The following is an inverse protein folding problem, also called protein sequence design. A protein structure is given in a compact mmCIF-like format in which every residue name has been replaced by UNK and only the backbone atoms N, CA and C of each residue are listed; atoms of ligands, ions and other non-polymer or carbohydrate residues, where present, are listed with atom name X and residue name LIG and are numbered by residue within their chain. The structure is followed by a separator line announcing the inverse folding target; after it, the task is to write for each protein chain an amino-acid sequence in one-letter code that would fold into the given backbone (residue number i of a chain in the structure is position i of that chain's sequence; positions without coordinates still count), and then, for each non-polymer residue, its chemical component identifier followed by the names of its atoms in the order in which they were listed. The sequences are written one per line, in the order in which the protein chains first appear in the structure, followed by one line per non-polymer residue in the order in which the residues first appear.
data_IF_924655722604
#
_entry.id   IF_924655722604
#
_cell.length_a   1.000
_cell.length_b   1.000
_cell.length_c   1.000
_cell.angle_alpha   90.00
_cell.angle_beta   90.00
_cell.angle_gamma   90.00
#
_symmetry.space_group_name_H-M   'P 1'
#
loop_
_entity.id
_entity.type
_entity.pdbx_description
1 polymer ?
#
# COMPACT_ATOMS: atom_id res chain seq x y z
N UNK A 1 -45.25 -0.22 -7.95
CA UNK A 1 -44.41 0.28 -8.50
C UNK A 1 -43.77 1.82 -7.90
N UNK A 2 -44.65 2.84 -7.76
CA UNK A 2 -44.04 4.23 -6.82
C UNK A 2 -43.75 4.39 -5.44
N UNK A 3 -45.00 3.13 -4.76
CA UNK A 3 -44.35 3.45 -3.52
C UNK A 3 -42.53 2.45 -3.08
N UNK A 4 -42.66 1.48 -4.07
CA UNK A 4 -41.09 1.07 -3.96
C UNK A 4 -40.27 1.92 -4.48
N UNK A 5 -40.41 2.81 -5.23
CA UNK A 5 -39.26 3.91 -6.14
C UNK A 5 -39.11 4.61 -4.72
N UNK A 6 -40.45 5.00 -4.00
CA UNK A 6 -40.22 6.25 -2.92
C UNK A 6 -39.48 5.72 -1.95
N UNK A 7 -39.36 4.48 -1.40
CA UNK A 7 -39.06 3.82 -0.43
C UNK A 7 -37.31 3.51 -0.47
N UNK A 8 -36.95 3.53 -1.75
CA UNK A 8 -35.73 2.96 -2.35
C UNK A 8 -34.77 4.19 -2.27
N UNK A 9 -35.14 5.49 -2.77
CA UNK A 9 -34.96 6.79 -2.95
C UNK A 9 -35.16 7.25 -1.33
N UNK A 10 -35.66 6.92 -0.43
CA UNK A 10 -35.19 7.72 1.11
C UNK A 10 -34.30 6.81 1.59
N UNK A 11 -34.23 5.20 1.50
CA UNK A 11 -33.34 4.67 1.60
C UNK A 11 -31.56 4.96 1.28
N UNK A 12 -31.65 5.06 0.57
CA UNK A 12 -30.39 5.82 -0.15
C UNK A 12 -30.33 7.33 0.62
N UNK A 13 -31.18 8.12 0.61
CA UNK A 13 -31.17 9.29 1.51
C UNK A 13 -30.65 9.23 2.33
N UNK A 14 -31.32 8.49 3.43
CA UNK A 14 -31.02 7.96 4.86
C UNK A 14 -29.31 7.34 4.69
N UNK A 15 -28.89 6.66 3.91
CA UNK A 15 -27.49 6.17 3.97
C UNK A 15 -26.83 7.32 3.70
N UNK A 16 -27.10 8.02 2.72
CA UNK A 16 -25.98 9.21 2.47
C UNK A 16 -26.36 10.18 3.38
N UNK A 17 -26.92 10.54 4.40
CA UNK A 17 -26.82 11.46 5.63
C UNK A 17 -26.00 10.83 6.81
N UNK A 18 -26.66 9.38 6.77
CA UNK A 18 -25.36 8.20 7.65
C UNK A 18 -24.13 8.68 7.39
N UNK A 19 -23.65 8.77 6.05
CA UNK A 19 -22.16 8.53 6.10
C UNK A 19 -21.83 10.15 5.76
N UNK A 20 -22.34 11.17 5.07
CA UNK A 20 -21.99 12.00 5.53
C UNK A 20 -21.16 12.72 7.04
N UNK A 21 -22.34 12.60 8.12
CA UNK A 21 -22.64 13.16 9.23
C UNK A 21 -21.75 11.85 9.76
N UNK A 22 -21.45 10.25 9.63
CA UNK A 22 -20.22 9.67 10.04
C UNK A 22 -19.29 10.02 9.74
N UNK A 23 -18.55 10.43 8.38
CA UNK A 23 -17.11 10.65 8.13
C UNK A 23 -16.83 11.97 8.68
N UNK A 24 -18.09 13.42 9.42
CA UNK A 24 -17.65 13.97 9.84
C UNK A 24 -17.18 14.28 11.26
N UNK A 25 -17.99 13.01 11.55
CA UNK A 25 -17.61 12.89 13.03
C UNK A 25 -15.91 12.07 13.17
N UNK A 26 -15.80 11.23 12.28
CA UNK A 26 -14.48 10.39 12.10
C UNK A 26 -13.39 11.70 12.23
N UNK A 27 -13.47 12.46 11.10
CA UNK A 27 -12.65 13.43 10.91
C UNK A 27 -11.81 14.48 11.73
N UNK A 28 -13.39 14.07 13.02
CA UNK A 28 -12.92 15.02 14.53
C UNK A 28 -11.88 13.88 15.15
N UNK A 29 -12.43 12.84 15.10
CA UNK A 29 -12.36 11.49 16.62
C UNK A 29 -11.13 11.13 16.64
N UNK A 30 -10.14 11.70 15.74
CA UNK A 30 -8.92 10.94 15.89
C UNK A 30 -7.75 11.96 16.04
N UNK A 31 -6.63 12.17 16.85
CA UNK A 31 -5.70 12.67 17.36
C UNK A 31 -4.74 12.42 15.54
N UNK A 32 -3.97 13.05 15.02
CA UNK A 32 -3.64 12.91 14.03
C UNK A 32 -2.44 13.35 14.27
N UNK A 33 -1.22 12.04 14.14
CA UNK A 33 0.10 12.53 14.51
C UNK A 33 0.54 12.87 13.93
N UNK A 34 0.85 12.89 12.35
CA UNK A 34 1.20 13.15 11.43
C UNK A 34 0.72 14.85 10.81
N UNK A 35 1.66 15.31 9.49
CA UNK A 35 1.61 16.69 9.23
C UNK A 35 0.53 16.55 7.80
N UNK A 36 0.00 17.42 7.20
CA UNK A 36 -0.30 17.32 5.89
C UNK A 36 0.97 17.98 4.96
N UNK A 37 1.54 17.53 4.01
CA UNK A 37 2.02 18.09 3.34
C UNK A 37 1.97 18.56 1.71
N UNK A 38 2.20 20.46 1.03
CA UNK A 38 1.32 20.56 0.04
C UNK A 38 2.47 20.01 -0.99
N UNK A 39 1.81 19.42 -2.02
CA UNK A 39 3.08 18.95 -2.91
C UNK A 39 2.43 19.68 -4.11
N UNK A 40 2.15 20.69 -4.28
CA UNK A 40 1.13 21.68 -5.61
C UNK A 40 0.07 21.23 -5.92
N UNK A 41 -0.96 22.19 -4.67
CA UNK A 41 -2.44 21.83 -5.08
C UNK A 41 -2.84 20.97 -4.22
N UNK A 42 -2.93 19.68 -3.49
CA UNK A 42 -3.19 18.96 -2.83
C UNK A 42 -2.16 18.64 -1.48
N UNK A 43 -2.41 17.78 -0.31
CA UNK A 43 -1.69 17.41 0.32
C UNK A 43 -1.33 15.88 0.80
N UNK A 44 -0.55 15.18 1.17
CA UNK A 44 -0.15 14.32 1.41
C UNK A 44 0.15 14.11 3.24
N UNK A 45 -0.63 13.16 4.02
CA UNK A 45 -0.73 13.15 5.28
C UNK A 45 0.53 12.24 5.78
N UNK A 46 1.64 13.17 6.04
CA UNK A 46 2.57 12.24 6.28
C UNK A 46 2.72 12.32 7.94
N UNK A 47 3.58 11.05 8.68
CA UNK A 47 4.07 10.60 9.71
C UNK A 47 5.49 10.87 9.68
N UNK A 48 6.27 11.29 10.08
CA UNK A 48 7.89 11.11 10.42
C UNK A 48 8.22 11.19 12.39
N UNK A 49 8.66 9.90 12.33
CA UNK A 49 8.97 9.50 13.52
C UNK A 49 10.48 8.69 13.86
N UNK A 50 10.83 8.71 14.86
CA UNK A 50 12.12 8.23 15.24
C UNK A 50 13.17 9.41 14.71
N UNK A 51 14.58 8.75 15.21
CA UNK A 51 15.65 9.85 14.94
C UNK A 51 17.04 8.38 13.97
N UNK A 52 17.58 8.58 13.64
CA UNK A 52 18.67 7.92 13.27
C UNK A 52 19.40 9.04 11.77
N UNK A 53 20.44 7.92 11.33
CA UNK A 53 21.57 8.35 10.41
C UNK A 53 20.79 7.82 9.28
N UNK A 54 19.75 6.46 8.75
CA UNK A 54 19.15 6.30 8.19
C UNK A 54 18.04 6.63 7.98
N UNK A 55 17.02 7.43 7.03
CA UNK A 55 15.89 7.21 6.88
C UNK A 55 15.21 5.70 6.46
N UNK A 56 13.73 5.34 6.62
CA UNK A 56 12.62 4.78 6.39
C UNK A 56 11.67 4.65 5.62
N UNK A 57 11.40 4.45 4.63
CA UNK A 57 10.19 4.89 4.28
C UNK A 57 8.99 3.57 3.55
N UNK A 58 8.22 3.95 3.97
CA UNK A 58 6.98 2.56 4.15
C UNK A 58 6.03 3.34 2.81
N UNK A 59 5.30 2.45 2.30
CA UNK A 59 4.23 2.42 1.48
C UNK A 59 3.62 1.06 1.43
N UNK A 60 2.42 1.14 1.40
CA UNK A 60 1.40 0.29 1.80
C UNK A 60 1.05 -0.36 0.47
N UNK A 61 0.20 -1.55 1.28
CA UNK A 61 -0.62 -2.42 -0.80
C UNK A 61 -2.00 -1.31 -1.26
N UNK A 62 -2.33 -2.16 -1.97
CA UNK A 62 -3.65 -1.37 -3.03
C UNK A 62 -4.39 -1.33 -1.96
N UNK A 63 -5.39 0.23 -2.13
CA UNK A 63 -6.44 0.86 -0.66
C UNK A 63 -6.15 0.63 0.40
N UNK A 64 -4.86 0.27 1.02
CA UNK A 64 -4.26 0.36 2.15
C UNK A 64 -3.80 2.12 2.58
N UNK A 65 -3.69 2.55 3.88
CA UNK A 65 -3.32 3.67 4.56
C UNK A 65 -1.96 3.00 5.24
N UNK A 66 -1.37 4.21 5.49
CA UNK A 66 0.10 4.08 6.16
C UNK A 66 -0.20 3.00 7.68
N UNK A 67 -1.35 2.99 8.68
CA UNK A 67 -1.32 2.64 9.88
C UNK A 67 -1.21 0.90 9.39
N UNK A 68 -1.45 0.25 8.58
CA UNK A 68 -0.76 -1.16 8.21
C UNK A 68 0.77 -1.80 8.85
N UNK A 69 1.41 0.38 8.61
CA UNK A 69 2.62 -0.52 9.33
C UNK A 69 3.00 -0.24 10.37
N UNK A 70 2.60 -0.01 11.35
CA UNK A 70 2.27 0.58 12.58
C UNK A 70 3.00 0.00 13.61
N UNK A 71 2.80 -1.31 13.87
CA UNK A 71 3.68 -2.47 14.53
C UNK A 71 5.19 -2.59 13.93
N UNK A 72 5.33 -2.17 12.39
CA UNK A 72 6.84 -2.62 12.14
C UNK A 72 7.46 -0.88 12.57
N UNK A 73 6.79 0.30 12.55
CA UNK A 73 7.44 1.50 12.77
C UNK A 73 7.58 1.55 13.87
N UNK A 74 6.36 1.33 15.28
CA UNK A 74 7.22 1.12 16.11
C UNK A 74 8.07 1.05 16.82
N UNK A 75 8.68 -0.04 16.59
CA UNK A 75 10.37 -1.05 16.44
C UNK A 75 11.02 -0.28 15.90
N UNK A 76 10.72 0.33 14.21
CA UNK A 76 12.07 0.73 13.39
C UNK A 76 12.20 2.34 13.91
N UNK A 77 11.56 2.85 14.61
CA UNK A 77 11.49 4.37 15.20
C UNK A 77 12.77 4.41 16.09
N UNK A 78 13.39 3.50 16.67
CA UNK A 78 13.76 3.05 18.20
C UNK A 78 15.34 3.28 17.56
N UNK A 79 15.75 3.09 16.22
CA UNK A 79 16.89 2.78 15.85
C UNK A 79 17.39 3.41 14.05
N UNK A 80 15.92 3.64 13.65
CA UNK A 80 15.77 4.95 12.33
C UNK A 80 14.96 5.87 12.31
N UNK A 81 14.82 6.88 11.37
CA UNK A 81 14.20 7.81 11.25
C UNK A 81 13.13 6.95 10.51
N UNK A 82 11.56 7.23 10.32
CA UNK A 82 10.87 6.33 9.62
C UNK A 82 9.92 7.44 9.21
N UNK A 83 9.31 7.38 7.96
CA UNK A 83 8.58 8.42 7.26
C UNK A 83 7.62 7.18 6.74
N UNK A 84 6.30 6.89 7.04
CA UNK A 84 4.86 6.84 6.54
C UNK A 84 4.25 7.86 6.29
N UNK A 85 3.60 7.43 4.66
CA UNK A 85 2.25 8.53 4.24
C UNK A 85 1.14 7.83 3.94
N UNK A 86 0.00 8.30 3.90
CA UNK A 86 -1.27 7.67 2.84
C UNK A 86 -1.15 8.37 1.94
N UNK A 87 -0.92 7.74 0.58
CA UNK A 87 -1.17 7.75 -0.71
C UNK A 87 -2.26 9.27 -1.18
N UNK A 88 -2.37 9.71 -2.20
CA UNK A 88 -3.39 10.93 -2.46
C UNK A 88 -5.28 10.21 -2.67
N UNK A 89 -5.74 10.43 -1.73
CA UNK A 89 -6.88 9.69 -1.66
C UNK A 89 -7.30 9.16 -0.62
N UNK A 90 -6.56 8.35 -0.31
CA UNK A 90 -6.44 7.21 0.75
C UNK A 90 -6.37 8.07 2.45
N UNK A 91 -6.63 7.18 3.41
CA UNK A 91 -6.41 7.78 4.66
C UNK A 91 -6.50 9.06 5.13
N UNK A 92 -6.25 9.92 5.80
CA UNK A 92 -5.92 11.10 6.02
C UNK A 92 -5.68 12.61 5.21
N UNK A 93 -4.83 11.77 3.71
CA UNK A 93 -4.24 12.32 2.61
C UNK A 93 -5.75 13.25 1.86
N UNK A 94 -5.29 14.35 0.99
CA UNK A 94 -6.77 14.80 0.48
C UNK A 94 -6.23 13.57 -1.35
N UNK A 95 -7.79 14.19 -1.88
CA UNK A 95 -7.50 13.30 -3.42
C UNK A 95 -6.41 14.19 -4.29
N UNK A 96 -6.18 13.60 -4.97
CA UNK A 96 -5.37 13.93 -6.21
C UNK A 96 -6.29 14.24 -7.43
N UNK A 97 -5.84 15.35 -8.11
CA UNK A 97 -6.46 15.29 -9.79
C UNK A 97 -6.54 14.32 -10.64
N UNK A 98 -4.58 13.49 -10.33
CA UNK A 98 -4.27 12.70 -11.06
C UNK A 98 -4.76 11.16 -10.96
N UNK A 99 -4.66 10.39 -12.22
CA UNK A 99 -4.85 8.84 -12.22
C UNK A 99 -3.89 8.12 -11.42
N UNK A 100 -4.35 7.13 -10.63
CA UNK A 100 -3.98 6.47 -9.41
C UNK A 100 -2.67 5.31 -9.84
N UNK A 101 -1.80 5.87 -10.94
CA UNK A 101 -0.88 4.73 -11.37
C UNK A 101 0.05 4.90 -10.04
N UNK A 102 1.45 4.20 -10.25
CA UNK A 102 2.39 4.25 -9.86
C UNK A 102 3.20 5.02 -10.20
N UNK A 103 3.23 5.68 -11.28
CA UNK A 103 4.14 6.97 -12.01
C UNK A 103 3.87 8.14 -10.66
N UNK A 104 2.18 8.55 -10.96
CA UNK A 104 2.07 9.76 -9.87
C UNK A 104 2.27 9.28 -8.83
N UNK A 105 2.24 8.62 -8.39
CA UNK A 105 2.15 7.88 -6.82
C UNK A 105 4.05 7.65 -6.65
N UNK A 106 4.32 7.64 -7.33
CA UNK A 106 6.28 7.69 -7.39
C UNK A 106 6.48 9.31 -7.17
N UNK A 107 6.26 10.31 -8.18
CA UNK A 107 6.32 11.96 -8.68
C UNK A 107 5.57 12.26 -7.13
N UNK A 108 4.05 11.68 -6.35
CA UNK A 108 4.15 12.61 -5.38
C UNK A 108 4.71 12.29 -4.08
N UNK A 109 5.41 11.08 -3.78
CA UNK A 109 6.59 10.45 -3.12
C UNK A 109 7.22 11.48 -2.64
N UNK A 110 8.10 11.59 -4.13
CA UNK A 110 9.52 11.83 -4.27
C UNK A 110 8.69 13.60 -3.62
N UNK A 111 7.98 14.71 -4.27
CA UNK A 111 7.52 16.15 -3.93
C UNK A 111 7.54 15.83 -2.12
N UNK A 112 7.17 14.76 -1.40
CA UNK A 112 6.74 15.04 -0.29
C UNK A 112 8.31 15.07 0.17
N UNK A 113 9.30 14.33 -0.14
CA UNK A 113 10.81 13.91 0.49
C UNK A 113 11.53 15.57 0.15
N UNK A 114 11.10 15.74 -1.14
CA UNK A 114 11.65 16.89 -1.34
C UNK A 114 11.07 18.48 -0.17
N UNK A 115 10.03 18.47 -0.09
CA UNK A 115 9.58 19.54 0.71
C UNK A 115 9.72 19.42 2.25
N UNK A 116 10.05 17.89 2.15
CA UNK A 116 10.72 17.78 4.12
C UNK A 116 12.29 17.60 4.06
N UNK A 117 12.83 17.89 2.49
CA UNK A 117 14.08 18.03 2.89
C UNK A 117 14.87 16.59 3.26
N UNK A 118 14.11 15.39 3.02
CA UNK A 118 14.63 14.22 2.94
C UNK A 118 15.66 13.94 2.35
N UNK A 119 16.72 13.77 2.74
CA UNK A 119 18.09 13.45 1.90
C UNK A 119 19.13 12.18 2.62
N UNK A 120 20.19 11.82 1.90
CA UNK A 120 20.79 11.25 2.95
C UNK A 120 20.91 9.34 2.78
N UNK A 121 20.90 8.60 3.48
CA UNK A 121 20.46 7.09 3.46
C UNK A 121 19.50 6.53 3.48
N UNK A 122 19.07 5.88 2.77
CA UNK A 122 17.21 6.14 2.46
C UNK A 122 16.66 4.78 2.12
N UNK A 123 16.46 3.74 3.01
CA UNK A 123 15.93 2.67 3.08
C UNK A 123 14.44 2.47 2.45
N UNK A 124 13.89 2.03 1.24
CA UNK A 124 12.60 1.72 0.79
C UNK A 124 12.10 0.83 0.80
N UNK A 125 10.82 0.48 2.01
CA UNK A 125 9.94 -0.72 2.22
C UNK A 125 8.52 -0.37 1.75
N UNK A 126 8.38 -1.77 0.65
CA UNK A 126 7.01 -1.32 -0.17
C UNK A 126 6.33 -3.30 -0.18
N UNK A 127 4.89 -2.97 0.71
CA UNK A 127 4.38 -3.91 0.57
C UNK A 127 3.44 -4.07 -0.62
N UNK A 128 2.80 -5.00 -1.23
CA UNK A 128 2.19 -5.57 -2.65
C UNK A 128 2.52 -4.32 -3.50
N UNK A 129 1.43 -3.56 -3.80
CA UNK A 129 0.96 -2.63 -4.96
C UNK A 129 2.54 -1.98 -4.88
N UNK A 130 2.36 -1.27 -3.13
CA UNK A 130 3.73 -0.01 -2.64
C UNK A 130 5.11 -1.10 -3.17
N UNK A 131 5.47 -2.27 -3.18
CA UNK A 131 6.24 -2.60 -3.55
C UNK A 131 6.73 -2.71 -5.14
N UNK A 132 5.48 -2.10 -5.84
CA UNK A 132 5.84 -1.64 -7.32
C UNK A 132 6.32 -0.23 -7.42
N UNK A 133 5.46 0.84 -6.49
CA UNK A 133 5.83 2.04 -6.17
C UNK A 133 7.37 2.37 -5.80
N UNK A 134 7.57 1.75 -4.90
CA UNK A 134 8.91 1.78 -4.16
C UNK A 134 10.10 0.97 -5.14
N UNK A 135 9.76 -0.04 -6.14
CA UNK A 135 10.65 -0.38 -6.97
C UNK A 135 10.86 0.69 -8.28
N UNK A 136 9.53 1.26 -8.95
CA UNK A 136 9.73 2.20 -9.71
C UNK A 136 10.27 3.65 -9.19
N UNK A 137 10.20 3.75 -7.77
CA UNK A 137 10.89 5.06 -7.29
C UNK A 137 12.61 4.70 -7.08
N UNK A 138 13.18 3.69 -7.02
CA UNK A 138 14.65 3.41 -6.88
C UNK A 138 14.97 3.36 -8.47
N UNK A 139 14.07 2.96 -9.84
CA UNK A 139 14.53 3.11 -10.96
C UNK A 139 14.52 4.70 -11.68
N UNK A 140 13.49 5.48 -10.74
CA UNK A 140 13.45 6.78 -11.52
C UNK A 140 14.22 7.71 -10.41
N UNK A 141 14.53 7.73 -9.50
CA UNK A 141 15.58 8.01 -8.53
C UNK A 141 16.77 7.13 -7.94
N UNK A 142 17.60 6.72 -8.92
CA UNK A 142 18.05 5.75 -8.36
C UNK A 142 19.41 6.61 -7.09
N UNK A 143 19.68 7.31 -7.30
CA UNK A 143 21.18 8.24 -6.46
C UNK A 143 20.30 8.58 -4.85
N UNK A 144 18.94 8.51 -4.74
CA UNK A 144 18.05 8.59 -3.57
C UNK A 144 18.02 7.88 -2.29
N UNK A 145 18.21 6.33 -3.45
CA UNK A 145 18.15 5.02 -2.88
C UNK A 145 19.32 4.38 -1.98
N UNK A 146 19.04 3.87 -0.83
CA UNK A 146 20.65 3.01 -0.39
C UNK A 146 19.85 1.49 -0.89
N UNK A 147 18.93 1.57 -0.42
CA UNK A 147 18.38 -0.17 -0.12
C UNK A 147 16.51 -0.44 -0.56
N UNK A 148 15.90 -1.41 -0.68
CA UNK A 148 15.14 -1.51 -0.94
C UNK A 148 14.30 -2.83 -0.05
N UNK A 149 13.55 -3.05 0.85
CA UNK A 149 12.89 -4.09 1.54
C UNK A 149 11.86 -4.79 0.68
N UNK A 150 11.07 -5.52 -0.15
CA UNK A 150 10.06 -5.75 -0.85
C UNK A 150 9.13 -6.81 -0.11
N UNK A 151 8.08 -6.88 0.71
CA UNK A 151 6.91 -7.27 1.39
C UNK A 151 6.12 -7.88 0.33
N UNK A 152 6.10 -9.04 0.18
CA UNK A 152 5.00 -9.97 -0.35
C UNK A 152 4.65 -8.76 -1.83
N UNK A 153 5.93 -8.79 -2.36
CA UNK A 153 5.62 -7.17 -3.51
C UNK A 153 5.09 -7.78 -4.77
N UNK A 154 4.22 -6.50 -5.46
CA UNK A 154 3.99 -7.17 -6.74
C UNK A 154 4.64 -7.44 -8.10
N UNK A 155 4.12 -8.17 -8.64
CA UNK A 155 5.60 -8.62 -10.14
C UNK A 155 4.20 -7.94 -11.10
N UNK A 156 5.04 -7.21 -12.24
CA UNK A 156 4.44 -6.94 -13.40
C UNK A 156 4.06 -8.22 -14.42
N UNK A 157 4.67 -9.35 -14.05
CA UNK A 157 3.53 -10.49 -14.86
C UNK A 157 2.30 -11.15 -13.93
N UNK A 158 2.49 -10.84 -12.92
CA UNK A 158 1.34 -11.44 -12.15
C UNK A 158 -0.06 -11.56 -12.84
N UNK A 159 0.13 -10.39 -13.61
CA UNK A 159 -1.53 -10.43 -14.39
C UNK A 159 -1.63 -11.51 -15.10
N UNK A 160 -1.03 -11.85 -15.88
CA UNK A 160 -0.54 -12.77 -17.07
C UNK A 160 -0.42 -14.26 -16.16
N UNK A 161 0.06 -14.46 -15.36
CA UNK A 161 0.76 -15.93 -14.38
C UNK A 161 -0.42 -16.23 -13.64
N UNK A 162 -0.81 -15.26 -13.04
CA UNK A 162 -1.46 -15.68 -11.51
C UNK A 162 -3.61 -16.03 -12.26
N UNK A 163 -3.84 -16.64 -11.71
CA UNK A 163 -5.24 -16.61 -11.70
C UNK A 163 -6.02 -15.34 -11.16
N UNK A 164 -6.85 -14.93 -12.31
CA UNK A 164 -7.49 -13.42 -12.24
C UNK A 164 -8.85 -14.12 -11.56
N UNK A 165 -9.73 -13.25 -10.90
CA UNK A 165 -11.21 -13.00 -10.25
C UNK A 165 -12.14 -13.35 -11.23
N UNK A 166 -12.91 -13.86 -11.01
CA UNK A 166 -14.07 -13.88 -11.53
C UNK A 166 -14.54 -12.49 -12.10
N UNK A 167 -15.57 -12.38 -12.89
CA UNK A 167 -16.26 -11.21 -13.25
C UNK A 167 -16.99 -10.73 -12.48
N UNK A 168 -17.79 -11.81 -11.69
CA UNK A 168 -18.88 -11.93 -10.79
C UNK A 168 -18.14 -11.01 -9.61
N UNK A 169 -16.79 -11.58 -9.64
CA UNK A 169 -16.03 -11.50 -7.96
C UNK A 169 -15.77 -9.75 -8.00
N UNK A 170 -15.47 -9.30 -9.27
CA UNK A 170 -15.17 -8.02 -9.30
C UNK A 170 -16.14 -6.96 -9.85
N UNK A 171 -17.17 -7.39 -9.84
CA UNK A 171 -18.52 -6.75 -10.03
C UNK A 171 -18.72 -6.14 -8.52
N UNK A 172 -19.00 -7.50 -7.93
CA UNK A 172 -19.05 -7.33 -6.16
C UNK A 172 -18.68 -6.48 -5.51
N UNK A 173 -16.89 -6.62 -6.26
CA UNK A 173 -16.14 -5.73 -5.16
C UNK A 173 -16.39 -4.36 -5.38
N UNK A 174 -16.36 -3.87 -7.08
CA UNK A 174 -16.58 -3.10 -7.67
C UNK A 174 -17.98 -2.06 -6.91
N UNK A 175 -19.13 -2.82 -7.29
CA UNK A 175 -20.31 -2.45 -6.17
C UNK A 175 -20.13 -1.72 -4.91
N UNK A 176 -19.54 -2.87 -4.52
CA UNK A 176 -19.51 -2.71 -2.98
C UNK A 176 -19.20 -1.31 -2.36
N UNK A 177 -17.91 -0.83 -3.16
CA UNK A 177 -16.86 0.19 -2.99
C UNK A 177 -18.21 1.71 -3.58
N UNK A 178 -18.67 1.47 -4.82
CA UNK A 178 -19.47 2.23 -5.69
C UNK A 178 -20.55 2.56 -4.81
N UNK A 179 -20.88 1.86 -4.00
CA UNK A 179 -21.63 2.17 -2.89
C UNK A 179 -21.53 2.76 -1.53
N UNK A 180 -20.13 3.19 -1.19
CA UNK A 180 -19.66 4.14 -0.08
C UNK A 180 -20.55 5.34 0.17
N UNK A 181 -20.72 5.98 -0.79
CA UNK A 181 -21.75 7.44 -0.50
C UNK A 181 -22.75 6.90 0.30
N UNK A 182 -23.52 5.78 0.50
CA UNK A 182 -24.53 5.51 1.35
C UNK A 182 -23.96 4.23 2.00
N UNK A 183 -22.71 4.58 2.88
CA UNK A 183 -22.65 3.90 3.82
C UNK A 183 -22.35 2.47 4.18
N UNK A 184 -22.55 1.64 2.79
CA UNK A 184 -22.19 0.47 2.57
C UNK A 184 -20.87 -0.74 3.29
N UNK A 185 -19.61 0.60 2.62
CA UNK A 185 -18.39 -0.02 3.58
C UNK A 185 -18.56 0.16 4.77
N UNK A 186 -19.11 0.76 5.57
CA UNK A 186 -19.11 0.75 7.14
C UNK A 186 -19.87 -0.56 7.61
N UNK A 187 -20.63 -1.31 6.77
CA UNK A 187 -21.22 -2.44 7.16
C UNK A 187 -19.93 -3.73 7.19
N UNK A 188 -19.62 -3.92 6.10
CA UNK A 188 -18.30 -5.08 6.10
C UNK A 188 -17.22 -4.50 6.88
N UNK A 189 -16.79 -3.23 6.78
CA UNK A 189 -15.56 -2.72 7.66
C UNK A 189 -15.82 -2.70 9.31
N UNK A 190 -17.06 -3.18 9.92
CA UNK A 190 -17.31 -3.11 11.21
C UNK A 190 -16.40 -4.48 12.35
N UNK A 191 -15.56 -5.22 11.71
CA UNK A 191 -14.96 -5.73 12.82
C UNK A 191 -13.16 -5.49 12.45
N UNK A 192 -12.79 -4.43 11.83
CA UNK A 192 -11.59 -3.52 12.11
C UNK A 192 -11.41 -2.52 13.50
N UNK A 193 -9.93 -2.13 13.65
CA UNK A 193 -9.60 -0.56 14.25
C UNK A 193 -11.02 0.64 13.74
N UNK A 194 -11.21 1.29 15.08
CA UNK A 194 -11.87 2.28 14.48
C UNK A 194 -11.24 3.40 13.76
N UNK A 195 -10.13 3.41 13.83
CA UNK A 195 -9.48 4.22 13.28
C UNK A 195 -9.27 3.82 11.61
N UNK A 196 -8.66 2.84 11.84
CA UNK A 196 -8.57 2.06 10.42
C UNK A 196 -9.76 2.03 9.48
N UNK A 197 -11.19 2.01 10.13
CA UNK A 197 -12.27 2.14 9.61
C UNK A 197 -12.35 3.66 9.22
N UNK A 198 -12.25 4.22 9.84
CA UNK A 198 -12.91 5.70 10.26
C UNK A 198 -12.81 6.19 8.43
N UNK A 199 -11.20 6.29 7.92
CA UNK A 199 -10.07 6.32 6.79
C UNK A 199 -10.96 5.59 5.85
N UNK A 200 -10.89 3.88 6.12
CA UNK A 200 -11.16 3.31 4.73
C UNK A 200 -12.59 3.05 4.22
N UNK A 201 -14.00 3.79 5.20
CA UNK A 201 -15.28 3.81 5.33
C UNK A 201 -15.49 5.19 4.16
N UNK A 202 -14.54 6.31 4.10
CA UNK A 202 -14.54 7.18 3.48
C UNK A 202 -15.30 6.84 1.59
N UNK A 203 -16.09 7.71 1.17
CA UNK A 203 -16.41 7.73 -0.21
C UNK A 203 -14.93 8.00 -0.96
N UNK A 204 -14.05 8.64 -0.64
CA UNK A 204 -12.91 9.01 -1.04
C UNK A 204 -12.11 7.62 -0.93
N UNK A 205 -11.78 7.58 0.02
CA UNK A 205 -10.87 6.17 -0.03
C UNK A 205 -11.35 5.22 -0.56
N UNK A 206 -12.85 4.75 -0.65
CA UNK A 206 -12.68 3.38 -1.51
C UNK A 206 -12.92 3.83 -2.99
N UNK A 207 -12.95 5.34 -3.01
CA UNK A 207 -13.40 5.68 -5.13
C UNK A 207 -11.56 5.22 -5.32
N UNK A 208 -10.72 5.93 -4.38
CA UNK A 208 -9.28 6.11 -4.94
C UNK A 208 -8.75 4.57 -5.00
N UNK A 209 -9.22 3.81 -3.84
CA UNK A 209 -8.60 2.19 -4.02
C UNK A 209 -9.38 1.37 -5.46
N UNK A 210 -10.25 1.95 -5.77
CA UNK A 210 -10.70 1.52 -6.90
C UNK A 210 -9.95 2.07 -8.54
N UNK A 211 -9.39 3.36 -7.74
CA UNK A 211 -8.77 3.81 -9.35
C UNK A 211 -7.30 3.24 -9.62
N UNK A 212 -6.59 2.71 -8.00
CA UNK A 212 -5.44 2.26 -7.52
C UNK A 212 -5.64 0.70 -8.60
N UNK A 213 -7.20 -0.03 -8.33
CA UNK A 213 -6.64 -0.82 -8.90
C UNK A 213 -7.41 -0.99 -10.78
N UNK A 214 -7.81 0.07 -10.85
CA UNK A 214 -8.12 0.25 -12.36
C UNK A 214 -6.88 0.37 -13.20
N UNK A 215 -6.09 1.68 -12.97
CA UNK A 215 -4.41 1.98 -12.69
C UNK A 215 -3.64 0.41 -12.58
N UNK A 216 -3.36 0.00 -11.88
CA UNK A 216 -2.71 -1.52 -11.91
C UNK A 216 -1.82 -2.16 -12.69
N UNK A 217 -3.08 -2.56 -13.82
CA UNK A 217 -2.43 -3.46 -14.86
C UNK A 217 -1.70 -2.43 -15.95
N UNK A 218 -1.52 -0.79 -15.85
CA UNK A 218 -0.72 0.16 -16.39
C UNK A 218 0.82 0.14 -15.59
N UNK A 219 0.11 0.58 -14.29
CA UNK A 219 1.59 0.29 -12.96
C UNK A 219 2.46 -1.04 -13.00
N UNK A 220 2.18 -1.86 -13.46
CA UNK A 220 2.69 -3.21 -13.82
C UNK A 220 3.42 -3.22 -14.96
N UNK A 221 2.66 -2.68 -16.47
CA UNK A 221 3.73 -2.68 -17.65
C UNK A 221 4.60 -1.69 -18.04
N UNK A 222 3.86 -0.57 -17.10
CA UNK A 222 5.04 0.25 -17.60
C UNK A 222 6.22 0.11 -16.16
N UNK A 223 6.41 -0.74 -14.78
CA UNK A 223 7.37 -0.85 -14.50
C UNK A 223 8.63 -1.99 -14.85
N UNK A 224 7.61 -3.02 -16.24
CA UNK A 224 8.12 -3.79 -16.99
C UNK A 224 8.82 -2.82 -18.30
N UNK A 225 8.59 -2.24 -18.62
CA UNK A 225 9.23 -0.85 -19.39
C UNK A 225 10.40 -0.43 -19.26
N UNK A 226 10.45 -0.52 -17.79
CA UNK A 226 11.53 0.29 -17.14
C UNK A 226 12.26 -0.92 -16.77
N UNK A 227 12.63 -1.78 -17.12
CA UNK A 227 13.28 -3.51 -17.06
C UNK A 227 14.39 -3.23 -15.94
N UNK A 228 13.74 -3.59 -14.93
CA UNK A 228 14.35 -3.53 -13.41
C UNK A 228 15.32 -3.90 -13.31
N UNK A 229 16.18 -3.22 -12.60
CA UNK A 229 17.87 -3.52 -12.26
C UNK A 229 18.46 -2.84 -11.56
N UNK A 230 18.90 -2.83 -10.51
CA UNK A 230 19.22 -2.25 -9.26
C UNK A 230 21.08 -2.78 -8.88
N UNK A 231 21.88 -3.50 -9.97
CA UNK A 231 22.65 -3.58 -9.78
C UNK A 231 23.25 -3.90 -8.44
N UNK A 232 24.21 -3.39 -7.82
CA UNK A 232 24.66 -4.31 -6.53
C UNK A 232 23.78 -3.87 -5.35
N UNK A 233 22.96 -2.73 -5.25
CA UNK A 233 21.84 -1.90 -4.26
C UNK A 233 21.15 -2.78 -3.84
N UNK A 234 21.39 -2.98 -1.79
CA UNK A 234 21.15 -3.90 -1.19
C UNK A 234 19.52 -4.32 -1.50
N UNK A 235 18.71 -5.39 -1.76
CA UNK A 235 17.29 -5.76 -1.85
C UNK A 235 17.08 -7.11 -0.56
N UNK A 236 16.55 -6.48 -0.44
CA UNK A 236 15.64 -8.05 0.87
C UNK A 236 13.83 -8.00 -0.16
N UNK A 237 13.75 -9.44 -0.50
CA UNK A 237 12.83 -9.49 -0.94
C UNK A 237 12.19 -10.50 0.28
N UNK A 238 11.01 -10.17 1.04
CA UNK A 238 10.33 -11.08 1.88
C UNK A 238 8.79 -11.37 1.44
N UNK A 239 9.23 -12.87 0.85
CA UNK A 239 7.66 -13.39 0.47
C UNK A 239 7.29 -14.69 1.40
N UNK A 240 5.77 -14.90 1.18
CA UNK A 240 4.81 -15.55 1.67
C UNK A 240 5.33 -16.96 1.71
N UNK A 241 5.07 -17.72 2.58
CA UNK A 241 5.47 -19.39 2.09
C UNK A 241 5.13 -20.07 0.65
N UNK A 242 6.31 -20.79 0.52
CA UNK A 242 5.86 -21.41 -0.66
C UNK A 242 4.82 -22.55 -0.82
N UNK A 243 4.42 -22.94 0.00
CA UNK A 243 3.01 -23.65 0.39
C UNK A 243 2.95 -24.90 1.24
N UNK A 244 1.83 -24.96 1.97
CA UNK A 244 1.04 -26.15 2.17
C UNK A 244 0.17 -26.61 2.45
N UNK A 245 -0.82 -25.87 1.41
CA UNK A 245 -1.61 -26.89 1.59
C UNK A 245 -2.09 -27.73 0.59
N UNK A 246 -2.88 -28.80 1.46
CA UNK A 246 -3.28 -30.13 0.28
C UNK A 246 -3.97 -30.32 -0.77
N UNK A 247 -4.93 -28.89 -1.11
CA UNK A 247 -5.34 -28.38 -1.86
C UNK A 247 -4.68 -27.84 -3.52
N UNK A 248 -4.92 -28.75 -4.29
CA UNK A 248 -3.87 -28.62 -5.52
C UNK A 248 -4.25 -27.11 -6.23
N UNK A 249 -5.09 -26.04 -6.14
CA UNK A 249 -4.75 -25.34 -6.86
C UNK A 249 -4.76 -23.83 -6.06
N UNK A 250 -4.69 -24.16 -4.86
CA UNK A 250 -4.16 -22.73 -4.26
C UNK A 250 -2.51 -23.32 -3.96
N UNK A 251 -2.01 -24.70 -4.21
CA UNK A 251 -0.75 -25.03 -4.38
C UNK A 251 0.08 -24.16 -5.41
N UNK A 252 -0.47 -24.60 -6.59
CA UNK A 252 0.00 -23.89 -7.81
C UNK A 252 -0.05 -22.46 -7.72
N UNK A 253 -1.03 -22.12 -7.33
CA UNK A 253 -0.63 -20.40 -7.11
C UNK A 253 0.48 -20.06 -6.04
N UNK A 254 0.69 -20.61 -5.53
CA UNK A 254 1.61 -20.11 -4.26
C UNK A 254 3.04 -20.19 -5.11
N UNK A 255 3.59 -21.52 -5.51
CA UNK A 255 4.37 -21.78 -6.17
C UNK A 255 4.61 -20.77 -7.56
N UNK A 256 3.85 -20.17 -8.31
CA UNK A 256 4.01 -19.44 -9.51
C UNK A 256 4.15 -17.94 -8.68
N UNK A 257 3.39 -17.67 -7.84
CA UNK A 257 3.73 -16.66 -6.55
C UNK A 257 5.35 -16.24 -5.94
N UNK A 258 5.62 -17.30 -5.42
CA UNK A 258 7.23 -17.86 -5.19
C UNK A 258 8.45 -17.76 -6.09
N UNK A 259 7.93 -18.16 -7.35
CA UNK A 259 8.93 -17.62 -8.62
C UNK A 259 9.08 -16.83 -8.94
N UNK A 260 7.49 -15.46 -9.08
CA UNK A 260 7.64 -14.08 -9.19
C UNK A 260 8.55 -13.26 -8.21
N UNK A 261 8.58 -13.91 -7.02
CA UNK A 261 9.86 -13.22 -5.86
C UNK A 261 10.89 -13.72 -5.88
N UNK A 262 11.65 -14.73 -6.41
CA UNK A 262 12.63 -15.20 -6.73
C UNK A 262 13.28 -14.38 -8.05
N UNK A 263 12.17 -14.11 -9.08
CA UNK A 263 12.35 -13.14 -9.84
C UNK A 263 13.08 -11.92 -9.58
N UNK A 264 12.05 -11.53 -8.53
CA UNK A 264 12.32 -9.58 -7.99
C UNK A 264 13.59 -9.83 -7.59
N UNK A 265 14.18 -10.66 -6.98
CA UNK A 265 15.45 -11.32 -6.33
C UNK A 265 16.49 -10.96 -7.33
N UNK A 266 16.42 -11.45 -8.55
CA UNK A 266 17.54 -11.16 -9.43
C UNK A 266 18.15 -10.56 -9.58
N UNK A 267 16.99 -9.32 -9.83
CA UNK A 267 17.05 -7.81 -10.14
C UNK A 267 18.28 -7.06 -9.65
N UNK A 268 18.75 -7.68 -8.49
CA UNK A 268 20.23 -6.84 -7.89
C UNK A 268 21.06 -8.21 -7.75
N UNK A 269 22.12 -7.85 -7.80
CA UNK A 269 23.75 -9.03 -7.39
C UNK A 269 23.63 -8.97 -6.03
N UNK A 270 23.33 -7.71 -4.92
CA UNK A 270 23.88 -7.79 -3.61
C UNK A 270 22.01 -8.56 -3.01
N UNK A 271 21.37 -9.20 -3.06
CA UNK A 271 19.89 -9.86 -3.13
C UNK A 271 19.81 -10.73 -1.79
N UNK A 272 18.52 -10.83 -1.04
CA UNK A 272 18.72 -11.57 0.10
C UNK A 272 16.87 -12.13 -0.47
N UNK A 273 16.59 -13.04 -0.05
CA UNK A 273 15.01 -13.55 -0.06
C UNK A 273 15.12 -14.30 0.87
N UNK A 274 13.99 -14.06 1.40
CA UNK A 274 12.89 -14.87 2.79
C UNK A 274 11.78 -15.25 2.59
N UNK A 275 11.89 -16.23 2.59
CA UNK A 275 10.22 -16.68 3.01
C UNK A 275 9.78 -16.86 4.06
N UNK A 276 8.75 -16.15 4.34
CA UNK A 276 8.09 -16.03 5.45
C UNK A 276 7.33 -17.63 6.59
N UNK A 277 6.71 -17.64 7.48
CA UNK A 277 6.10 -18.65 7.80
C UNK A 277 4.86 -18.48 7.85
N UNK A 278 4.08 -17.18 7.54
CA UNK A 278 3.07 -16.86 7.17
C UNK A 278 2.19 -17.31 5.83
N UNK A 279 1.49 -17.65 5.68
CA UNK A 279 0.52 -17.67 4.31
C UNK A 279 0.18 -16.40 3.66
N UNK A 280 -0.02 -15.72 4.46
CA UNK A 280 -0.87 -14.54 4.30
C UNK A 280 -0.16 -13.61 3.25
N UNK A 281 -0.74 -12.58 2.90
CA UNK A 281 -0.07 -11.67 1.52
C UNK A 281 0.53 -10.27 2.46
N UNK A 282 -0.66 -10.34 4.34
CA UNK A 282 0.19 -9.54 4.85
C UNK A 282 1.29 -9.38 5.67
N UNK A 283 2.38 -10.05 4.82
CA UNK A 283 3.73 -10.82 6.66
C UNK A 283 3.75 -9.26 7.64
N UNK A 284 4.03 -7.89 6.90
CA UNK A 284 4.03 -6.84 8.14
C UNK A 284 3.00 -6.96 9.31
N UNK A 285 1.98 -7.24 9.19
CA UNK A 285 0.91 -7.68 10.11
C UNK A 285 0.99 -8.97 10.75
N UNK A 286 1.38 -9.99 10.35
CA UNK A 286 1.36 -11.15 10.76
C UNK A 286 2.59 -11.92 11.38
N UNK A 287 3.58 -11.57 10.93
CA UNK A 287 5.24 -11.34 11.30
C UNK A 287 6.22 -10.24 11.53
N UNK A 288 5.59 -9.23 12.32
CA UNK A 288 6.14 -7.86 11.77
C UNK A 288 7.73 -8.37 12.07
N UNK A 289 8.23 -8.87 12.74
CA UNK A 289 9.61 -9.24 13.20
C UNK A 289 10.49 -9.04 11.96
N UNK A 290 9.90 -10.08 11.12
CA UNK A 290 10.96 -10.75 10.00
C UNK A 290 10.96 -9.34 9.27
N UNK A 291 10.08 -8.35 8.66
CA UNK A 291 10.42 -7.55 8.45
C UNK A 291 11.36 -6.06 8.85
N UNK A 292 11.36 -5.90 10.47
CA UNK A 292 11.91 -5.24 11.38
C UNK A 292 13.64 -5.45 11.31
N UNK A 293 13.43 -7.05 11.27
CA UNK A 293 15.11 -7.83 11.40
C UNK A 293 16.39 -7.07 10.26
N UNK A 294 15.01 -7.42 9.06
CA UNK A 294 15.67 -7.06 7.36
C UNK A 294 16.38 -5.49 7.51
N UNK A 295 15.07 -5.11 8.27
CA UNK A 295 15.38 -3.06 8.00
C UNK A 295 16.81 -2.48 8.86
N UNK A 296 16.84 -3.68 10.15
CA UNK A 296 17.57 -3.10 11.04
C UNK A 296 19.06 -3.72 10.48
N UNK A 297 18.95 -4.63 9.77
CA UNK A 297 20.18 -5.68 9.25
C UNK A 297 20.93 -4.48 8.06
N UNK A 298 19.92 -4.16 7.20
CA UNK A 298 20.29 -2.92 6.38
C UNK A 298 20.96 -2.28 6.63
N UNK A 299 20.13 -1.05 7.89
CA UNK A 299 20.51 0.10 8.77
C UNK A 299 21.86 -0.23 9.07
N UNK A 300 22.24 -1.71 9.67
CA UNK A 300 23.11 -1.37 10.27
C UNK A 300 24.49 -1.36 8.97
N UNK A 301 24.46 -2.48 8.11
CA UNK A 301 25.49 -2.34 6.92
C UNK A 301 26.03 -1.06 5.83
N UNK A 302 24.93 0.03 6.13
CA UNK A 302 24.53 1.54 5.58
C UNK A 302 25.27 2.41 5.99
#
# INVERSE_FOLDING_TARGET
MKILSVSIVMLLLVGFVYQSYSSYVDSTSFDKRGEMIDIGGYSLYVEDTGTGKVTVIFDAGMGDDSSVWNKVVEEVSQFSRVITYDRAGLGWSEESPHERDSKVIVDELHSVLEEKDITGTIILVGHSFGGVNMQRYALTYPEDVSALVLVDSAHEDQITKMPQASFLQKYLFKFGMWAAPVGIPRLYLSNINPEEKAKKSTTKHQYTSLDEAEYFPRSLSELNELTPNYGDMPLVVIARNKASSEIDNTKARDLVWATLQENIATRSTNSTIIFSGARQHSIHKMQPEIVIEAIQTLAESL
#
